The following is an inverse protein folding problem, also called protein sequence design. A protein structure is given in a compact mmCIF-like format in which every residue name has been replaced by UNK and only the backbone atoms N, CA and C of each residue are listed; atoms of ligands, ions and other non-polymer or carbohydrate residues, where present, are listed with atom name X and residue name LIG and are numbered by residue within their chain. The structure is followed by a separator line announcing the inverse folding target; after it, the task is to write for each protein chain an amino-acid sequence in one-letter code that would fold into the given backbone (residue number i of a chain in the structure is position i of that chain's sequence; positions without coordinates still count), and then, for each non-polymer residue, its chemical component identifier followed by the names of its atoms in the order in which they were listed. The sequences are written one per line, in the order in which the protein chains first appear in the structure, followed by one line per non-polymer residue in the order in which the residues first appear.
data_IF_401240304222
#
_entry.id   IF_401240304222
#
_cell.length_a   1.000
_cell.length_b   1.000
_cell.length_c   1.000
_cell.angle_alpha   90.00
_cell.angle_beta   90.00
_cell.angle_gamma   90.00
#
_symmetry.space_group_name_H-M   'P 1'
#
loop_
_entity.id
_entity.type
_entity.pdbx_description
1 polymer ?
#
# COMPACT_ATOMS: atom_id res chain seq x y z
N UNK A 1 -0.50 -8.27 -40.43
CA UNK A 1 -1.18 -8.97 -39.45
C UNK A 1 -0.45 -8.03 -38.40
N UNK A 2 -0.93 -7.68 -37.35
CA UNK A 2 0.09 -6.59 -36.88
C UNK A 2 0.76 -7.20 -35.67
N UNK A 3 1.65 -7.36 -35.61
CA UNK A 3 3.08 -7.61 -35.10
C UNK A 3 2.41 -7.25 -33.23
N UNK A 4 2.83 -8.36 -32.73
CA UNK A 4 2.53 -8.35 -31.19
C UNK A 4 3.23 -7.82 -29.99
N UNK A 5 3.95 -6.87 -30.95
CA UNK A 5 5.08 -5.92 -30.23
C UNK A 5 4.56 -4.66 -29.36
N UNK A 6 3.66 -4.01 -29.72
CA UNK A 6 3.00 -3.02 -28.94
C UNK A 6 1.94 -3.26 -27.97
N UNK A 7 2.02 -4.00 -27.36
CA UNK A 7 1.28 -4.55 -26.39
C UNK A 7 2.22 -3.18 -25.29
N UNK A 8 1.86 -1.97 -25.55
CA UNK A 8 2.69 -1.16 -24.91
C UNK A 8 2.05 -1.23 -23.29
N UNK A 9 3.05 -1.58 -22.38
CA UNK A 9 2.49 -1.34 -20.90
C UNK A 9 1.80 -0.06 -20.61
N UNK A 10 0.63 -0.50 -20.59
CA UNK A 10 0.04 1.01 -20.12
C UNK A 10 -0.11 1.52 -18.96
N UNK A 11 1.07 2.03 -18.60
CA UNK A 11 1.33 2.71 -17.27
C UNK A 11 0.04 4.11 -17.41
N UNK A 12 -0.63 3.93 -17.87
CA UNK A 12 -1.71 5.24 -17.77
C UNK A 12 -2.09 5.33 -15.71
N UNK A 13 -2.26 6.26 -15.75
CA UNK A 13 -3.43 6.37 -14.42
C UNK A 13 -4.85 5.80 -14.18
N UNK A 14 -5.35 6.03 -15.00
CA UNK A 14 -6.68 5.66 -15.70
C UNK A 14 -6.69 4.85 -15.62
N UNK A 15 -8.13 4.31 -14.44
CA UNK A 15 -8.63 3.24 -13.93
C UNK A 15 -9.31 2.49 -14.89
N UNK A 16 -8.19 1.45 -15.28
CA UNK A 16 -8.60 0.15 -15.89
C UNK A 16 -9.61 -0.46 -15.46
N UNK A 17 -10.56 -1.52 -16.01
CA UNK A 17 -11.35 -2.46 -15.15
C UNK A 17 -10.54 -3.73 -15.22
N UNK A 18 -9.37 -4.07 -15.67
CA UNK A 18 -8.85 -4.81 -15.89
C UNK A 18 -7.98 -5.20 -14.67
N UNK A 19 -7.10 -3.70 -14.13
CA UNK A 19 -7.26 -3.80 -12.64
C UNK A 19 -7.58 -3.96 -11.09
N UNK A 20 -9.09 -3.80 -11.58
CA UNK A 20 -9.76 -4.31 -10.43
C UNK A 20 -10.15 -5.80 -10.27
N UNK A 21 -9.52 -6.53 -10.98
CA UNK A 21 -9.84 -8.06 -10.64
C UNK A 21 -8.93 -8.95 -10.13
N UNK A 22 -7.58 -8.35 -9.39
CA UNK A 22 -6.83 -8.79 -8.24
C UNK A 22 -7.35 -8.12 -6.90
N UNK A 23 -8.21 -7.16 -6.44
CA UNK A 23 -9.13 -6.86 -5.64
C UNK A 23 -10.38 -7.18 -5.27
N UNK A 24 -10.84 -7.71 -6.14
CA UNK A 24 -11.70 -8.72 -6.36
C UNK A 24 -11.75 -9.83 -6.27
N UNK A 25 -10.89 -10.22 -6.47
CA UNK A 25 -10.73 -11.76 -6.03
C UNK A 25 -10.16 -12.18 -4.98
N UNK A 26 -9.23 -10.90 -4.13
CA UNK A 26 -8.19 -10.82 -3.07
C UNK A 26 -9.84 -10.49 -1.99
N UNK A 27 -11.16 -10.27 -2.50
CA UNK A 27 -11.78 -9.81 -1.44
C UNK A 27 -12.55 -10.84 -1.40
N UNK A 28 -13.23 -11.91 -2.33
CA UNK A 28 -13.50 -13.01 -1.98
C UNK A 28 -12.82 -14.15 -1.44
N UNK A 29 -11.48 -14.11 -1.72
CA UNK A 29 -10.70 -15.27 -0.71
C UNK A 29 -10.47 -14.44 0.84
N UNK A 30 -10.85 -12.92 1.15
CA UNK A 30 -10.35 -12.84 1.98
C UNK A 30 -11.80 -13.25 2.99
N UNK A 31 -12.83 -12.95 2.30
CA UNK A 31 -13.97 -13.11 3.02
C UNK A 31 -14.01 -14.92 3.41
N UNK A 32 -13.94 -16.03 2.53
CA UNK A 32 -13.74 -17.17 2.64
C UNK A 32 -12.65 -17.27 3.48
N UNK A 33 -11.38 -17.23 4.00
CA UNK A 33 -10.51 -17.00 4.69
C UNK A 33 -11.22 -16.90 6.33
N UNK A 34 -11.99 -15.74 6.25
CA UNK A 34 -12.61 -14.99 7.51
C UNK A 34 -13.55 -16.64 8.12
N UNK A 35 -14.75 -16.35 7.06
CA UNK A 35 -15.34 -17.34 7.15
C UNK A 35 -14.94 -18.79 8.10
N UNK A 36 -13.87 -19.20 7.42
CA UNK A 36 -12.98 -20.75 7.64
C UNK A 36 -12.96 -20.39 8.94
N UNK A 37 -11.75 -19.15 9.04
CA UNK A 37 -11.20 -18.94 10.55
C UNK A 37 -12.15 -19.07 11.40
N UNK A 38 -13.25 -18.08 11.71
CA UNK A 38 -14.61 -18.13 12.58
C UNK A 38 -15.04 -19.56 12.92
N UNK A 39 -15.18 -19.90 12.18
CA UNK A 39 -15.98 -21.62 12.33
C UNK A 39 -15.32 -22.16 13.17
N UNK A 40 -14.01 -22.44 12.73
CA UNK A 40 -12.27 -23.03 13.26
C UNK A 40 -12.92 -22.12 14.77
N UNK A 41 -12.81 -21.39 14.60
CA UNK A 41 -12.60 -20.02 16.32
C UNK A 41 -13.44 -20.82 16.82
N UNK A 42 -15.10 -20.44 16.99
CA UNK A 42 -16.22 -20.72 17.65
C UNK A 42 -16.09 -22.44 17.75
N UNK A 43 -16.34 -23.39 16.62
CA UNK A 43 -15.87 -25.23 17.00
C UNK A 43 -15.22 -25.53 18.17
N UNK A 44 -15.68 -26.15 19.38
CA UNK A 44 -15.01 -26.15 20.32
C UNK A 44 -14.15 -27.36 20.36
N UNK A 45 -12.91 -27.82 20.75
CA UNK A 45 -11.69 -28.65 20.22
C UNK A 45 -12.74 -29.87 20.59
N UNK A 46 -13.65 -30.54 21.83
CA UNK A 46 -14.13 -31.61 21.55
C UNK A 46 -14.74 -32.23 20.74
N UNK A 47 -15.59 -31.36 19.86
CA UNK A 47 -16.45 -31.44 18.76
C UNK A 47 -15.13 -31.86 17.47
N UNK A 48 -13.47 -31.07 17.30
CA UNK A 48 -13.07 -31.29 16.84
C UNK A 48 -12.61 -32.39 16.33
N UNK A 49 -12.17 -32.86 18.25
CA UNK A 49 -11.45 -34.31 18.36
C UNK A 49 -12.53 -35.56 17.44
N UNK A 50 -13.56 -35.20 18.09
CA UNK A 50 -14.78 -36.15 17.25
C UNK A 50 -14.60 -36.18 15.53
N UNK A 51 -14.37 -35.38 14.96
CA UNK A 51 -14.47 -35.09 13.50
C UNK A 51 -13.02 -35.90 13.09
N UNK A 52 -12.34 -36.14 13.53
CA UNK A 52 -10.95 -36.89 13.72
C UNK A 52 -9.71 -35.91 13.41
N UNK A 53 -9.97 -34.56 13.69
CA UNK A 53 -9.14 -33.24 13.38
C UNK A 53 -8.11 -33.12 14.96
N UNK A 54 -7.02 -33.73 15.20
CA UNK A 54 -6.50 -34.31 16.24
C UNK A 54 -5.76 -33.22 16.44
N UNK A 55 -5.27 -32.79 15.58
CA UNK A 55 -3.52 -31.63 15.45
C UNK A 55 -4.08 -30.08 14.79
N UNK A 56 -4.84 -29.52 15.33
CA UNK A 56 -5.06 -27.89 15.30
C UNK A 56 -4.15 -27.29 16.18
N UNK A 57 -3.84 -26.06 15.58
CA UNK A 57 -3.12 -25.17 16.52
C UNK A 57 -3.58 -24.83 17.61
N UNK A 58 -3.26 -24.68 18.97
CA UNK A 58 -4.13 -24.37 20.31
C UNK A 58 -5.17 -22.74 19.76
N UNK A 59 -6.09 -22.75 20.75
CA UNK A 59 -7.28 -22.31 20.61
C UNK A 59 -6.57 -20.66 20.94
N UNK A 60 -5.51 -20.21 21.97
CA UNK A 60 -5.06 -19.10 22.09
C UNK A 60 -4.91 -18.06 20.83
N UNK A 61 -4.58 -18.91 19.50
CA UNK A 61 -4.42 -18.39 18.50
C UNK A 61 -5.59 -17.40 17.64
N UNK A 62 -6.59 -18.02 18.53
CA UNK A 62 -7.92 -17.03 18.30
C UNK A 62 -7.45 -15.89 18.38
N UNK A 63 -7.43 -15.24 19.41
CA UNK A 63 -6.18 -14.07 19.84
C UNK A 63 -5.31 -13.49 19.90
N UNK A 64 -4.27 -14.49 19.41
CA UNK A 64 -3.10 -13.90 19.26
C UNK A 64 -3.12 -13.57 17.49
N UNK A 65 -3.94 -14.19 16.70
CA UNK A 65 -3.92 -13.35 15.21
C UNK A 65 -4.24 -12.11 14.50
N UNK A 66 -5.96 -11.63 15.58
CA UNK A 66 -5.73 -10.44 15.74
C UNK A 66 -5.10 -9.77 16.48
N UNK A 67 -4.52 -10.35 17.39
CA UNK A 67 -3.64 -9.05 18.69
C UNK A 67 -2.11 -8.67 17.48
N UNK A 68 -1.61 -9.66 16.70
CA UNK A 68 -0.89 -9.51 15.96
C UNK A 68 -0.93 -8.63 14.77
N UNK A 69 -2.42 -8.74 14.35
CA UNK A 69 -2.67 -7.77 12.72
C UNK A 69 -2.55 -6.36 13.31
N UNK A 70 -3.55 -6.10 14.43
CA UNK A 70 -3.18 -4.33 15.00
C UNK A 70 -1.53 -4.17 15.45
N UNK A 71 -1.30 -4.94 16.14
CA UNK A 71 0.23 -4.54 16.67
C UNK A 71 0.83 -4.32 15.38
N UNK A 72 0.84 -5.28 14.09
CA UNK A 72 1.58 -4.55 12.76
C UNK A 72 0.95 -3.05 12.68
N UNK A 73 -0.28 -3.22 12.08
CA UNK A 73 -0.72 -1.85 11.67
C UNK A 73 -0.41 -0.58 12.45
N UNK A 74 -0.10 -0.56 13.76
CA UNK A 74 0.08 0.00 14.69
C UNK A 74 1.44 0.33 14.74
N UNK A 75 2.35 -0.41 14.72
CA UNK A 75 4.03 -0.37 14.72
C UNK A 75 4.21 0.01 12.97
N UNK A 76 3.54 -0.04 12.19
CA UNK A 76 3.39 0.38 10.44
C UNK A 76 3.40 2.12 10.39
N UNK A 77 1.98 2.31 11.38
CA UNK A 77 2.06 3.82 11.58
C UNK A 77 2.84 4.44 12.53
N UNK A 78 3.08 3.96 13.02
CA UNK A 78 4.21 4.50 13.81
C UNK A 78 5.90 4.91 13.46
N UNK A 79 6.48 3.56 12.92
CA UNK A 79 7.32 4.05 11.93
C UNK A 79 7.40 4.38 10.84
N UNK A 80 6.12 4.94 10.21
CA UNK A 80 5.86 5.62 9.25
C UNK A 80 5.70 7.56 9.50
N UNK A 81 5.51 7.61 10.85
CA UNK A 81 5.34 8.80 11.30
C UNK A 81 6.36 9.53 11.76
N UNK A 82 7.60 7.94 12.75
CA UNK A 82 8.68 8.93 13.28
C UNK A 82 9.36 8.41 12.34
N UNK A 83 9.50 8.53 11.19
CA UNK A 83 10.54 8.76 9.91
C UNK A 83 9.91 10.14 9.36
N UNK A 84 8.65 10.25 9.47
CA UNK A 84 8.49 11.76 8.73
C UNK A 84 8.78 12.76 9.80
N UNK A 85 8.55 12.68 11.05
CA UNK A 85 9.02 13.42 12.31
C UNK A 85 10.57 13.87 12.10
N UNK A 86 11.05 12.76 12.24
CA UNK A 86 12.53 12.81 12.21
C UNK A 86 13.06 13.45 10.39
N UNK A 87 12.55 13.24 9.26
CA UNK A 87 12.41 13.73 8.09
C UNK A 87 12.44 15.65 8.37
N UNK A 88 11.43 15.95 9.44
CA UNK A 88 10.43 17.52 9.72
C UNK A 88 11.50 18.50 10.64
N UNK A 89 11.99 17.30 11.65
CA UNK A 89 12.66 17.96 12.64
C UNK A 89 14.12 18.92 12.32
N UNK A 90 14.62 18.50 11.30
CA UNK A 90 15.64 19.51 10.80
C UNK A 90 15.35 20.08 9.59
N UNK A 91 15.68 21.42 8.95
CA UNK A 91 15.79 21.81 7.91
C UNK A 91 16.14 21.53 6.69
N UNK A 92 16.36 20.45 6.58
CA UNK A 92 17.09 19.10 6.12
C UNK A 92 16.28 18.92 4.54
N UNK A 93 15.21 19.80 4.78
CA UNK A 93 14.07 19.29 3.29
C UNK A 93 14.70 20.79 2.33
N UNK A 94 14.58 21.61 3.03
CA UNK A 94 15.22 23.01 2.56
C UNK A 94 16.31 22.79 2.14
N UNK A 95 17.68 21.78 2.37
CA UNK A 95 19.05 21.87 1.47
C UNK A 95 18.46 20.72 0.44
N UNK A 96 17.84 19.94 0.34
CA UNK A 96 18.07 19.00 -0.98
C UNK A 96 17.18 19.71 -1.66
N UNK A 97 16.47 20.56 -1.92
CA UNK A 97 15.84 21.28 -3.14
C UNK A 97 16.82 22.35 -3.81
N UNK A 98 17.20 21.55 -5.35
CA UNK A 98 17.82 22.43 -5.66
C UNK A 98 17.09 23.94 -6.33
N UNK A 99 17.37 24.36 -5.84
CA UNK A 99 17.04 25.95 -6.09
C UNK A 99 17.17 26.46 -7.33
N UNK A 100 15.82 25.88 -8.58
CA UNK A 100 15.94 26.62 -9.66
C UNK A 100 15.96 27.98 -10.00
N UNK A 101 17.05 28.71 -9.99
CA UNK A 101 17.48 29.86 -10.36
C UNK A 101 16.72 30.44 -11.40
N UNK A 102 16.06 29.92 -12.26
CA UNK A 102 15.42 30.02 -13.22
C UNK A 102 14.05 30.01 -13.66
N UNK A 103 13.20 29.41 -12.17
CA UNK A 103 11.73 28.45 -12.53
C UNK A 103 10.80 29.39 -12.76
N UNK A 104 10.99 30.89 -13.05
CA UNK A 104 9.98 31.87 -12.97
C UNK A 104 9.95 32.18 -14.43
N UNK A 105 11.05 32.01 -15.24
CA UNK A 105 11.26 32.50 -16.63
C UNK A 105 11.66 33.35 -16.89
N UNK A 106 12.70 33.37 -17.55
CA UNK A 106 13.65 34.82 -17.66
C UNK A 106 12.62 35.54 -18.52
N UNK A 107 12.48 36.99 -17.82
CA UNK A 107 11.31 38.23 -18.64
C UNK A 107 12.52 38.51 -19.71
N UNK A 108 11.69 38.35 -21.23
CA UNK A 108 12.29 38.73 -22.50
C UNK A 108 12.82 40.37 -22.11
N UNK A 109 13.70 39.92 -22.18
CA UNK A 109 14.78 41.91 -22.09
C UNK A 109 14.02 42.30 -23.50
N UNK A 110 13.56 43.46 -23.10
CA UNK A 110 12.87 44.79 -24.16
C UNK A 110 14.36 45.03 -25.12
N UNK A 111 14.46 44.43 -26.07
CA UNK A 111 15.07 45.24 -27.26
C UNK A 111 14.99 46.51 -27.20
N UNK A 112 15.88 47.61 -25.94
CA UNK A 112 16.02 48.74 -26.20
C UNK A 112 16.78 49.31 -27.87
N UNK A 113 15.68 49.77 -29.16
CA UNK A 113 16.13 50.02 -30.41
C UNK A 113 17.26 51.55 -30.18
N UNK A 114 18.07 50.95 -30.50
CA UNK A 114 19.25 51.98 -30.82
C UNK A 114 18.34 52.84 -32.02
N UNK A 115 18.11 54.44 -31.66
CA UNK A 115 17.27 55.16 -32.69
C UNK A 115 18.79 56.33 -32.64
N UNK A 116 19.72 56.05 -33.59
CA UNK A 116 20.38 57.50 -33.72
C UNK A 116 20.83 56.78 -35.19
#
# INVERSE_FOLDING_TARGET
MPTRDSVEDIHTPNPLPARGIYGFALYISSYCLLILYLLWAIVPTPILNRLGITYVPAKYWVIAIPSLIILSITTFVVVVLAVNIYRFRGYRIFEEVEAIENDFGERPVANKRKIT
#
